data_IF_639549141901
#
_entry.id   IF_639549141901
#
_cell.length_a   1.000
_cell.length_b   1.000
_cell.length_c   1.000
_cell.angle_alpha   90.00
_cell.angle_beta   90.00
_cell.angle_gamma   90.00
#
_symmetry.space_group_name_H-M   'P 1'
#
loop_
_entity.id
_entity.type
_entity.pdbx_description
1 polymer ?
#
# COMPACT_ATOMS: atom_id res chain seq x y z
N UNK A 1 -20.40 29.48 7.19
CA UNK A 1 -19.35 29.30 8.29
C UNK A 1 -18.52 28.16 8.31
N UNK A 2 -17.62 27.13 8.18
CA UNK A 2 -16.91 27.58 7.26
C UNK A 2 -16.32 26.34 6.80
N UNK A 3 -16.56 26.00 4.97
CA UNK A 3 -16.30 25.31 4.34
C UNK A 3 -15.26 25.65 3.52
N UNK A 4 -13.82 25.55 3.80
CA UNK A 4 -12.37 25.04 3.24
C UNK A 4 -11.05 23.83 4.17
N UNK A 5 -11.52 22.96 3.76
CA UNK A 5 -9.69 22.44 3.51
C UNK A 5 -10.26 20.74 2.89
N UNK A 6 -9.17 21.25 1.51
CA UNK A 6 -9.15 20.14 0.69
C UNK A 6 -7.78 19.19 0.27
N UNK A 7 -8.07 17.94 0.95
CA UNK A 7 -7.07 17.09 0.73
C UNK A 7 -7.16 15.67 0.81
N UNK A 8 -6.60 14.93 -0.14
CA UNK A 8 -6.92 13.87 -0.68
C UNK A 8 -8.49 13.48 -1.33
N UNK A 9 -8.70 13.66 -2.68
CA UNK A 9 -9.41 13.46 -3.56
C UNK A 9 -9.55 11.53 -3.94
N UNK A 10 -10.08 10.70 -2.97
CA UNK A 10 -10.70 9.82 -3.53
C UNK A 10 -11.75 10.30 -4.26
N UNK A 11 -11.31 10.31 -5.72
CA UNK A 11 -12.44 10.41 -6.40
C UNK A 11 -13.37 8.94 -6.24
N UNK A 12 -14.43 8.78 -5.36
CA UNK A 12 -15.70 7.97 -5.45
C UNK A 12 -16.45 8.59 -4.57
N UNK A 13 -17.49 9.52 -4.45
CA UNK A 13 -18.74 9.18 -4.96
C UNK A 13 -19.56 10.69 -5.36
N UNK A 14 -19.63 11.05 -6.30
CA UNK A 14 -20.52 11.85 -7.18
C UNK A 14 -20.25 12.03 -8.83
N UNK A 15 -21.54 11.05 -9.39
CA UNK A 15 -21.57 11.49 -11.00
C UNK A 15 -20.97 11.11 -12.20
N UNK A 16 -21.31 10.46 -13.00
CA UNK A 16 -21.08 9.61 -14.13
C UNK A 16 -20.13 10.77 -15.21
N UNK A 17 -19.27 9.71 -15.51
CA UNK A 17 -18.34 10.07 -17.04
C UNK A 17 -17.36 10.88 -16.72
N UNK A 18 -16.14 10.33 -17.08
CA UNK A 18 -14.67 10.61 -17.32
C UNK A 18 -13.58 11.22 -16.67
N UNK A 19 -13.01 9.94 -15.82
CA UNK A 19 -11.32 10.44 -15.38
C UNK A 19 -10.97 8.73 -14.28
N UNK A 20 -11.36 7.47 -14.82
CA UNK A 20 -10.76 6.53 -14.02
C UNK A 20 -9.07 6.12 -14.36
N UNK A 21 -8.51 7.50 -13.64
CA UNK A 21 -7.36 6.84 -13.23
C UNK A 21 -6.71 7.25 -11.89
N UNK A 22 -7.00 6.37 -11.60
CA UNK A 22 -6.83 6.55 -9.79
C UNK A 22 -5.23 6.06 -9.41
N UNK A 23 -4.35 7.12 -9.79
CA UNK A 23 -3.23 6.64 -9.33
C UNK A 23 -2.74 7.21 -7.63
N UNK A 24 -2.13 6.58 -6.64
CA UNK A 24 -1.93 7.18 -5.79
C UNK A 24 -1.02 8.12 -5.68
N UNK A 25 -1.09 9.33 -6.85
CA UNK A 25 0.01 10.25 -7.00
C UNK A 25 -0.39 11.22 -6.03
N UNK A 26 0.65 11.93 -5.18
CA UNK A 26 0.27 12.92 -4.89
C UNK A 26 0.20 14.22 -4.80
N UNK A 27 -0.39 14.69 -4.12
CA UNK A 27 -0.13 16.49 -3.45
C UNK A 27 -0.19 17.50 -4.86
N UNK A 28 -0.64 18.48 -4.06
CA UNK A 28 -1.29 19.88 -5.29
C UNK A 28 -0.12 21.08 -4.66
N UNK A 29 0.84 20.92 -3.88
CA UNK A 29 1.53 21.86 -2.98
C UNK A 29 2.98 21.61 -2.42
N UNK A 30 3.67 22.01 -3.64
CA UNK A 30 5.30 22.09 -3.66
C UNK A 30 5.82 21.46 -2.38
N UNK A 31 5.56 20.41 -1.46
CA UNK A 31 6.71 19.64 -0.89
C UNK A 31 6.22 17.98 -0.72
N UNK A 32 7.43 17.38 -1.33
CA UNK A 32 7.10 16.27 -1.40
C UNK A 32 7.28 15.12 -0.29
N UNK A 33 5.95 14.53 -0.91
CA UNK A 33 6.16 13.35 0.46
C UNK A 33 4.99 12.17 0.14
N UNK A 34 5.39 11.10 -0.92
CA UNK A 34 4.51 10.44 -1.61
C UNK A 34 3.39 9.22 -1.43
N UNK A 35 3.52 8.31 -2.13
CA UNK A 35 4.21 7.74 -2.97
C UNK A 35 3.86 6.29 -3.55
N UNK A 36 2.80 6.34 -3.72
CA UNK A 36 2.13 4.87 -4.83
C UNK A 36 1.84 5.38 -6.03
N UNK A 37 2.92 5.14 -6.90
CA UNK A 37 2.40 5.36 -8.50
C UNK A 37 2.33 4.33 -8.91
N UNK A 38 0.89 3.58 -8.89
CA UNK A 38 0.28 2.50 -9.49
C UNK A 38 -1.00 3.05 -9.84
N UNK A 39 -1.19 2.54 -10.59
CA UNK A 39 -2.95 2.79 -11.19
C UNK A 39 -3.52 1.08 -11.62
N UNK A 40 -4.86 1.50 -10.45
CA UNK A 40 -5.52 0.21 -10.63
C UNK A 40 -6.68 0.01 -11.60
N UNK A 41 -6.37 -0.91 -12.19
CA UNK A 41 -7.28 -1.31 -13.54
C UNK A 41 -8.84 -1.94 -12.49
N UNK A 42 -8.25 -2.61 -11.31
CA UNK A 42 -9.70 -3.32 -10.51
C UNK A 42 -9.75 -2.19 -9.48
N UNK A 43 -10.81 -0.83 -9.43
CA UNK A 43 -11.73 -0.21 -8.08
C UNK A 43 -12.23 -0.56 -7.51
N UNK A 44 -12.62 -1.89 -7.56
CA UNK A 44 -12.97 -3.05 -6.52
C UNK A 44 -11.99 -3.48 -5.65
N UNK A 45 -11.07 -4.04 -5.99
CA UNK A 45 -10.12 -4.34 -5.30
C UNK A 45 -9.57 -3.57 -4.61
N UNK A 46 -9.20 -1.82 -5.28
CA UNK A 46 -8.57 -0.89 -3.99
C UNK A 46 -9.43 -0.68 -3.41
N UNK A 47 -10.85 -0.44 -3.27
CA UNK A 47 -11.71 -0.15 -2.45
C UNK A 47 -11.64 -1.79 -1.17
N UNK A 48 -11.64 -2.63 -1.56
CA UNK A 48 -11.76 -3.86 -0.63
C UNK A 48 -10.11 -3.86 -0.06
N UNK A 49 -9.03 -3.56 -0.49
CA UNK A 49 -7.78 -3.29 0.49
C UNK A 49 -7.86 -2.15 1.24
N UNK A 50 -8.41 -0.96 0.93
CA UNK A 50 -8.75 0.22 2.05
C UNK A 50 -9.96 -0.16 3.37
N UNK A 51 -10.36 -1.55 2.83
CA UNK A 51 -12.10 -1.73 3.99
C UNK A 51 -11.22 -2.77 5.10
N UNK A 52 -11.15 -2.57 6.16
CA UNK A 52 -11.23 -3.29 7.46
C UNK A 52 -12.09 -4.08 7.78
N UNK A 53 -11.69 -5.37 8.39
CA UNK A 53 -12.86 -6.40 9.03
C UNK A 53 -13.79 -6.14 9.71
N UNK A 54 -13.62 -4.63 10.73
CA UNK A 54 -14.57 -4.13 11.56
C UNK A 54 -15.46 -3.30 10.10
N UNK A 55 -15.38 -2.92 8.89
CA UNK A 55 -16.18 -2.39 8.86
C UNK A 55 -16.97 -3.07 7.76
N UNK A 56 -16.96 -3.99 7.61
CA UNK A 56 -17.49 -5.28 6.38
C UNK A 56 -16.77 -6.60 6.57
N UNK A 57 -18.10 -7.59 5.62
CA UNK A 57 -17.19 -9.23 5.49
C UNK A 57 -16.40 -9.24 4.57
N UNK A 58 -16.92 -7.97 3.32
CA UNK A 58 -15.99 -7.89 2.22
C UNK A 58 -15.13 -7.25 2.74
N UNK A 59 -13.56 -7.53 2.98
CA UNK A 59 -12.86 -6.99 3.74
C UNK A 59 -11.12 -7.21 2.89
N UNK A 60 -10.12 -6.27 3.61
CA UNK A 60 -8.82 -6.13 3.13
C UNK A 60 -8.22 -6.97 4.07
N UNK A 61 -8.37 -8.42 5.04
CA UNK A 61 -7.95 -9.61 5.33
C UNK A 61 -7.06 -10.18 4.49
N UNK A 62 -7.57 -11.11 3.72
CA UNK A 62 -7.48 -11.91 2.58
C UNK A 62 -6.11 -11.10 1.77
N UNK A 63 -5.98 -9.91 1.29
CA UNK A 63 -4.77 -8.95 0.55
C UNK A 63 -4.08 -8.09 1.34
N UNK A 64 -4.37 -8.63 2.93
CA UNK A 64 -3.11 -8.25 3.49
C UNK A 64 -1.87 -9.54 3.68
N UNK A 65 -2.84 -10.60 3.97
CA UNK A 65 -1.89 -11.90 4.05
C UNK A 65 -0.96 -12.35 2.88
N UNK A 66 -1.47 -12.00 1.99
CA UNK A 66 -1.21 -11.27 0.14
C UNK A 66 0.34 -10.66 0.13
N UNK A 67 0.05 -9.69 0.82
CA UNK A 67 0.60 -8.27 0.55
C UNK A 67 1.78 -8.39 1.91
N UNK A 68 1.35 -8.93 3.20
CA UNK A 68 2.57 -9.97 3.45
C UNK A 68 3.78 -10.37 3.53
N UNK A 69 3.05 -11.94 2.28
CA UNK A 69 4.24 -12.23 1.92
C UNK A 69 4.99 -11.86 0.17
N UNK A 70 4.54 -11.02 -0.35
CA UNK A 70 4.95 -10.04 -0.88
C UNK A 70 6.35 -9.34 -0.19
N UNK A 71 5.51 -8.74 0.30
CA UNK A 71 6.72 -7.28 0.99
C UNK A 71 7.75 -8.49 2.02
N UNK A 72 8.11 -9.77 2.84
CA UNK A 72 8.91 -10.48 3.01
C UNK A 72 9.69 -11.15 2.03
N UNK A 73 9.41 -11.48 0.81
CA UNK A 73 9.75 -12.19 -0.36
C UNK A 73 10.75 -11.37 -0.83
N UNK A 74 10.02 -9.92 -0.84
CA UNK A 74 11.06 -8.55 -1.41
C UNK A 74 11.72 -7.98 -0.54
N UNK A 75 12.04 -7.90 0.68
CA UNK A 75 13.26 -7.70 1.52
C UNK A 75 14.25 -9.32 1.18
N UNK A 76 13.74 -10.17 1.57
CA UNK A 76 14.63 -11.27 1.17
C UNK A 76 15.56 -11.74 0.11
N UNK A 77 14.67 -11.14 -1.23
CA UNK A 77 15.65 -11.16 -2.13
C UNK A 77 16.68 -9.81 -2.43
N UNK A 78 15.69 -8.37 -1.66
CA UNK A 78 16.81 -7.45 -2.22
C UNK A 78 17.76 -7.28 -0.87
N UNK A 79 18.21 -8.36 0.23
CA UNK A 79 18.73 -8.61 0.91
C UNK A 79 20.23 -9.49 0.29
N UNK A 80 19.27 -10.69 -0.31
CA UNK A 80 20.43 -11.98 -0.79
C UNK A 80 20.98 -11.15 -2.22
N UNK A 81 20.65 -10.24 -3.02
CA UNK A 81 20.82 -9.38 -4.17
C UNK A 81 22.12 -8.58 -3.80
N UNK A 82 21.86 -8.22 -2.16
CA UNK A 82 23.11 -7.30 -2.08
C UNK A 82 24.13 -8.20 -1.06
N UNK A 83 24.02 -8.99 -0.43
CA UNK A 83 25.24 -10.26 0.17
C UNK A 83 24.29 -11.34 -0.18
N UNK A 84 25.25 -12.15 -0.94
CA UNK A 84 24.40 -13.85 -0.78
C UNK A 84 25.27 -14.75 0.41
N UNK A 85 25.93 -13.86 1.06
CA UNK A 85 26.51 -14.63 2.11
C UNK A 85 26.22 -14.40 3.60
N UNK A 86 24.70 -13.59 3.37
CA UNK A 86 24.38 -13.14 4.57
C UNK A 86 23.30 -14.03 5.24
N UNK A 87 24.37 -14.83 6.74
CA UNK A 87 23.46 -15.52 7.31
C UNK A 87 22.23 -15.42 7.41
N UNK A 88 21.20 -16.86 7.72
CA UNK A 88 19.81 -16.82 8.11
C UNK A 88 19.60 -15.89 8.94
N UNK A 89 20.21 -15.90 9.87
CA UNK A 89 19.87 -15.35 11.26
C UNK A 89 19.69 -13.61 10.89
N UNK A 90 20.63 -12.87 9.70
CA UNK A 90 20.69 -11.83 9.77
C UNK A 90 19.10 -11.58 8.44
N UNK A 91 19.17 -12.42 7.86
CA UNK A 91 17.89 -12.47 7.31
C UNK A 91 16.74 -12.19 7.80
N UNK A 92 16.67 -13.30 8.73
CA UNK A 92 15.27 -12.89 9.39
C UNK A 92 15.12 -11.88 9.88
N UNK A 93 16.43 -11.81 10.82
CA UNK A 93 15.92 -10.34 11.57
C UNK A 93 15.34 -9.08 10.45
N UNK A 94 16.84 -8.62 9.16
CA UNK A 94 15.54 -7.66 8.41
C UNK A 94 14.32 -7.81 7.99
N UNK A 95 13.74 -9.08 7.69
CA UNK A 95 12.32 -9.52 7.40
C UNK A 95 11.91 -9.22 8.43
N UNK A 96 12.09 -9.03 9.66
CA UNK A 96 11.15 -9.15 10.95
C UNK A 96 10.96 -7.61 11.47
N UNK A 97 12.07 -6.80 11.09
CA UNK A 97 12.75 -5.43 10.86
C UNK A 97 11.37 -4.61 10.19
N UNK A 98 11.09 -5.06 8.85
CA UNK A 98 10.47 -4.29 7.79
C UNK A 98 8.68 -4.80 7.86
N UNK A 99 8.65 -6.57 7.95
CA UNK A 99 7.74 -7.15 7.91
C UNK A 99 6.96 -7.23 9.08
N UNK A 100 7.32 -7.86 10.43
CA UNK A 100 6.96 -7.80 11.47
C UNK A 100 6.39 -7.28 12.57
N UNK A 101 7.40 -6.01 12.32
CA UNK A 101 7.46 -4.61 13.33
C UNK A 101 5.67 -3.78 12.72
N UNK A 102 4.82 -3.74 13.67
CA UNK A 102 3.54 -3.21 13.09
C UNK A 102 3.85 -1.56 13.18
N UNK A 103 4.57 -1.21 14.17
CA UNK A 103 5.47 0.05 14.04
C UNK A 103 6.22 1.03 12.97
N UNK A 104 6.62 0.07 12.08
CA UNK A 104 7.67 0.41 11.03
C UNK A 104 6.81 0.09 10.29
N UNK A 105 5.67 -1.12 9.49
CA UNK A 105 4.83 -0.86 8.70
C UNK A 105 3.60 0.13 8.54
N UNK A 106 3.16 0.63 10.00
CA UNK A 106 2.27 1.24 10.29
C UNK A 106 3.04 2.75 9.69
N UNK A 107 3.87 3.03 10.05
CA UNK A 107 5.10 4.58 9.54
C UNK A 107 4.85 4.70 7.88
N UNK A 108 5.04 3.49 7.40
CA UNK A 108 5.14 3.62 6.21
C UNK A 108 3.53 3.82 5.95
N UNK A 109 2.52 3.04 6.37
CA UNK A 109 1.18 3.67 5.63
C UNK A 109 0.66 4.93 6.31
N UNK A 110 1.36 5.34 7.64
CA UNK A 110 0.73 6.67 7.49
C UNK A 110 1.37 7.90 6.98
N UNK A 111 2.69 7.61 6.24
CA UNK A 111 3.13 8.31 5.57
C UNK A 111 2.42 8.68 4.09
N UNK A 112 1.50 7.61 3.70
CA UNK A 112 0.69 7.11 2.51
C UNK A 112 -0.58 8.19 2.80
N UNK A 113 -0.77 7.65 3.86
CA UNK A 113 -2.17 8.55 4.39
C UNK A 113 -3.54 7.68 4.53
N UNK A 114 -2.89 6.69 4.96
CA UNK A 114 -3.85 5.17 4.78
C UNK A 114 -4.98 5.36 5.88
N UNK A 115 -4.46 6.14 7.00
CA UNK A 115 -5.36 6.43 7.72
C UNK A 115 -6.75 6.92 7.75
N UNK A 116 -6.93 7.97 6.87
CA UNK A 116 -7.30 9.13 6.19
C UNK A 116 -8.57 8.25 5.27
N UNK A 117 -7.94 6.94 4.67
CA UNK A 117 -8.99 6.62 3.59
C UNK A 117 -9.03 5.06 4.34
N UNK A 118 -8.64 4.15 5.11
CA UNK A 118 -9.53 3.04 5.69
C UNK A 118 -10.58 3.54 6.21
N UNK A 119 -11.30 2.51 5.72
CA UNK A 119 -12.78 2.02 6.65
C UNK A 119 -12.80 1.56 7.22
N UNK A 120 -13.14 1.80 8.79
CA UNK A 120 -13.57 1.15 9.88
C UNK A 120 -14.94 1.54 10.03
N UNK A 121 -15.03 0.44 11.43
CA UNK A 121 -16.17 0.96 11.80
C UNK A 121 -16.22 1.75 13.12
N UNK A 122 -17.20 3.04 13.51
CA UNK A 122 -17.08 3.65 14.85
C UNK A 122 -16.21 3.04 15.94
N UNK A 123 -15.96 2.19 16.19
CA UNK A 123 -15.37 1.90 17.37
C UNK A 123 -14.05 1.45 16.99
N UNK A 124 -13.26 1.22 15.91
CA UNK A 124 -12.34 0.95 15.06
C UNK A 124 -11.56 2.23 15.37
N UNK A 125 -10.22 2.34 15.64
CA UNK A 125 -9.54 3.50 15.34
C UNK A 125 -8.46 2.98 13.82
N UNK A 126 -8.81 4.04 13.34
CA UNK A 126 -8.36 3.52 11.35
C UNK A 126 -6.77 3.89 11.88
N UNK A 127 -6.29 5.25 12.91
CA UNK A 127 -4.77 5.16 13.14
C UNK A 127 -4.37 4.38 13.56
N UNK A 128 -4.79 3.27 14.09
CA UNK A 128 -4.12 2.39 15.03
C UNK A 128 -3.09 1.67 14.33
N UNK A 129 -1.99 1.14 14.26
CA UNK A 129 -0.77 0.54 13.62
C UNK A 129 -1.42 -0.33 13.39
N UNK A 130 -2.18 -1.75 14.26
CA UNK A 130 -2.37 -2.28 13.26
C UNK A 130 -3.78 -2.30 12.36
N UNK A 131 -4.16 -1.56 12.04
CA UNK A 131 -5.14 -0.90 10.85
C UNK A 131 -4.83 -0.11 9.79
N UNK A 132 -3.46 0.40 10.07
CA UNK A 132 -2.82 1.26 8.90
C UNK A 132 -1.58 -0.04 8.19
N UNK A 133 -0.81 -0.96 9.06
CA UNK A 133 -0.33 -1.76 8.43
C UNK A 133 -1.12 -3.05 7.97
N UNK A 134 -2.37 -3.30 8.75
CA UNK A 134 -3.30 -4.50 7.64
C UNK A 134 -3.52 -3.77 6.49
N UNK A 135 -3.97 -2.92 6.19
CA UNK A 135 -4.12 -1.81 4.77
C UNK A 135 -2.95 -1.90 4.40
N UNK A 136 -1.82 -0.87 4.34
CA UNK A 136 -0.88 -1.17 3.63
C UNK A 136 -0.32 -2.49 3.22
N UNK A 137 -0.46 -3.50 3.78
CA UNK A 137 0.00 -5.03 3.23
C UNK A 137 -1.11 -4.99 2.56
N UNK A 138 -2.57 -4.80 2.20
CA UNK A 138 -3.63 -5.13 1.61
C UNK A 138 -3.66 -4.40 0.44
N UNK A 139 -3.16 -3.19 0.62
CA UNK A 139 -2.90 -2.68 -0.95
C UNK A 139 -1.97 -3.14 -1.56
N UNK A 140 -0.81 -3.55 -1.21
CA UNK A 140 0.72 -4.32 -1.60
C UNK A 140 -0.21 -5.72 -2.27
N UNK A 141 -1.05 -6.69 -1.55
CA UNK A 141 -1.72 -7.45 -2.21
C UNK A 141 -2.64 -7.37 -3.77
N UNK A 142 -3.20 -6.29 -2.81
CA UNK A 142 -4.14 -5.76 -4.23
C UNK A 142 -3.30 -5.49 -5.46
N UNK A 143 -2.09 -5.24 -5.61
CA UNK A 143 -1.52 -4.59 -6.55
C UNK A 143 -1.35 -6.11 -7.47
N UNK A 144 -0.63 -7.46 -6.58
CA UNK A 144 -0.29 -8.48 -6.96
C UNK A 144 -1.84 -8.81 -7.78
N UNK A 145 -2.82 -8.85 -7.04
CA UNK A 145 -4.10 -9.25 -7.79
C UNK A 145 -4.34 -8.82 -8.64
N UNK A 146 -4.34 -7.30 -9.14
CA UNK A 146 -4.57 -6.59 -10.10
C UNK A 146 -3.76 -7.33 -11.19
N UNK A 147 -2.56 -7.21 -11.08
CA UNK A 147 -1.58 -7.36 -12.49
C UNK A 147 -1.62 -8.49 -12.59
N UNK A 148 -1.92 -9.93 -12.06
CA UNK A 148 -1.60 -11.11 -11.85
C UNK A 148 -0.11 -11.37 -11.37
N UNK A 149 0.70 -10.25 -10.75
CA UNK A 149 2.42 -10.08 -10.95
C UNK A 149 2.83 -9.88 -9.73
N UNK A 150 3.30 -11.01 -9.09
CA UNK A 150 4.34 -11.04 -7.66
C UNK A 150 5.38 -9.88 -7.88
N UNK A 151 5.93 -9.67 -9.23
CA UNK A 151 7.25 -8.73 -9.09
C UNK A 151 6.93 -7.46 -9.36
N UNK A 152 5.44 -7.25 -9.57
CA UNK A 152 5.19 -5.97 -9.70
C UNK A 152 4.72 -4.77 -8.65
N UNK A 153 4.10 -5.98 -7.56
CA UNK A 153 4.13 -5.41 -6.70
C UNK A 153 4.96 -5.02 -5.65
N UNK A 154 6.15 -6.30 -6.01
CA UNK A 154 7.38 -6.46 -5.41
C UNK A 154 8.21 -4.71 -5.40
N UNK A 155 8.14 -4.42 -6.70
CA UNK A 155 8.75 -3.42 -7.41
C UNK A 155 8.01 -1.79 -6.68
N UNK A 156 6.80 -2.07 -6.62
CA UNK A 156 6.08 -1.04 -5.96
C UNK A 156 6.38 -0.53 -4.52
N UNK A 157 6.34 -2.17 -3.83
CA UNK A 157 6.33 -2.06 -2.46
C UNK A 157 8.15 -1.42 -2.14
N UNK A 158 8.89 -2.11 -2.98
CA UNK A 158 10.66 -1.42 -3.00
C UNK A 158 10.50 0.21 -3.31
N UNK A 159 10.04 0.50 -4.45
CA UNK A 159 10.19 1.94 -4.38
C UNK A 159 9.37 2.82 -3.15
N UNK A 160 8.76 2.60 -2.39
CA UNK A 160 8.24 3.12 -0.91
C UNK A 160 8.98 3.24 0.12
N UNK A 161 9.76 1.77 -0.18
CA UNK A 161 10.69 1.80 0.63
C UNK A 161 12.16 2.52 0.83
N UNK A 162 12.45 2.84 -1.00
CA UNK A 162 13.43 3.53 -1.14
C UNK A 162 12.81 5.26 -1.37
N UNK A 163 11.66 5.57 -1.13
CA UNK A 163 10.83 6.67 -1.04
C UNK A 163 11.14 7.24 -2.54
N UNK A 164 11.24 6.08 -3.25
CA UNK A 164 11.29 6.38 -5.26
C UNK A 164 9.72 6.48 -5.86
N UNK A 165 9.37 7.11 -6.71
CA UNK A 165 8.10 6.85 -7.31
C UNK A 165 8.26 5.06 -8.19
N UNK A 166 7.44 4.34 -8.16
CA UNK A 166 7.65 3.10 -9.19
C UNK A 166 6.66 3.51 -9.99
N UNK A 167 7.50 3.59 -11.74
CA UNK A 167 7.47 3.70 -12.95
C UNK A 167 7.24 2.58 -13.47
N UNK A 168 5.89 2.35 -14.31
CA UNK A 168 5.88 1.12 -14.83
C UNK A 168 6.84 1.25 -16.50
N UNK A 169 7.92 0.21 -16.68
CA UNK A 169 8.52 -0.24 -18.10
C UNK A 169 6.71 0.09 -19.39
N UNK A 170 6.41 0.43 -19.89
CA UNK A 170 5.40 -0.47 -20.91
C UNK A 170 5.75 -1.50 -21.38
N UNK A 171 5.37 -2.44 -21.52
CA UNK A 171 5.77 -3.96 -22.08
C UNK A 171 5.04 -3.20 -23.23
N UNK A 172 5.62 -3.18 -24.49
CA UNK A 172 5.43 -2.94 -26.00
C UNK A 172 5.36 -4.63 -26.00
N UNK A 173 4.06 -4.98 -26.69
CA UNK A 173 3.45 -5.72 -27.97
C UNK A 173 2.66 -5.25 -28.53
#
# INVERSE_FOLDING_TARGET
MVADEEYLVVNYLKGEREEERLGFLGRKDGREGGLISYTFDSIVLLRRAVTHASFSEENNKALSILGASVIEASVALKSLAKDMDISPKDLNRKISEVCNMESSCAKEGLQLGLQKVVRVSPKTDSSSPAVVCGAFRAVIGAIAVDTGNFDDASRVFVAVLDGKTASRRASSK
#
